data_IF_723858884282
#
_entry.id   IF_723858884282
#
_cell.length_a   1.000
_cell.length_b   1.000
_cell.length_c   1.000
_cell.angle_alpha   90.00
_cell.angle_beta   90.00
_cell.angle_gamma   90.00
#
_symmetry.space_group_name_H-M   'P 1'
#
loop_
_entity.id
_entity.type
_entity.pdbx_description
1 polymer ?
#
# COMPACT_ATOMS: atom_id res chain seq x y z
N UNK A 1 10.34 13.89 -30.50
CA UNK A 1 8.64 13.42 -30.57
C UNK A 1 8.51 14.78 -29.88
N UNK A 2 7.04 15.06 -30.02
CA UNK A 2 6.61 16.23 -29.14
C UNK A 2 6.17 15.81 -28.12
N UNK A 3 5.86 16.24 -26.42
CA UNK A 3 5.79 16.02 -25.23
C UNK A 3 4.22 15.28 -25.79
N UNK A 4 3.52 16.07 -26.19
CA UNK A 4 2.03 15.64 -26.44
C UNK A 4 1.78 14.39 -27.60
N UNK A 5 2.55 13.96 -28.06
CA UNK A 5 2.88 12.98 -28.82
C UNK A 5 3.28 11.19 -28.08
N UNK A 6 4.33 11.83 -27.03
CA UNK A 6 4.57 11.20 -26.06
C UNK A 6 3.80 10.52 -25.30
N UNK A 7 2.70 11.82 -24.51
CA UNK A 7 1.60 11.71 -23.42
C UNK A 7 0.66 10.63 -24.49
N UNK A 8 0.18 10.96 -25.78
CA UNK A 8 -1.10 9.82 -26.38
C UNK A 8 -0.68 8.35 -26.54
N UNK A 9 0.98 8.63 -27.04
CA UNK A 9 1.67 6.89 -27.33
C UNK A 9 1.56 5.89 -26.07
N UNK A 10 1.83 6.63 -24.42
CA UNK A 10 2.18 6.27 -23.48
C UNK A 10 0.99 5.52 -22.78
N UNK A 11 -0.33 6.26 -23.17
CA UNK A 11 -1.65 5.95 -22.34
C UNK A 11 -1.53 4.24 -22.43
N UNK A 12 -1.51 3.75 -23.95
CA UNK A 12 -2.13 2.53 -23.73
C UNK A 12 -0.93 1.31 -22.75
N UNK A 13 0.01 1.58 -23.19
CA UNK A 13 1.14 0.72 -22.52
C UNK A 13 1.00 0.95 -21.04
N UNK A 14 0.50 2.19 -20.44
CA UNK A 14 0.67 2.42 -19.46
C UNK A 14 -0.87 1.15 -18.65
N UNK A 15 -1.73 1.53 -19.24
CA UNK A 15 -3.11 0.49 -19.89
C UNK A 15 -2.65 -0.83 -19.07
N UNK A 16 -1.81 -1.47 -20.43
CA UNK A 16 -1.77 -2.90 -20.53
C UNK A 16 -0.52 -3.28 -19.31
N UNK A 17 0.28 -2.43 -18.89
CA UNK A 17 1.09 -2.64 -17.20
C UNK A 17 0.30 -2.75 -16.51
N UNK A 18 -0.46 -1.94 -16.14
CA UNK A 18 -1.24 -1.99 -14.63
C UNK A 18 -2.16 -3.00 -14.64
N UNK A 19 -2.93 -3.42 -16.07
CA UNK A 19 -3.71 -4.48 -15.75
C UNK A 19 -3.39 -6.02 -15.74
N UNK A 20 -2.33 -5.88 -16.31
CA UNK A 20 -1.38 -7.14 -16.66
C UNK A 20 -0.82 -7.11 -14.92
N UNK A 21 -0.02 -6.57 -14.56
CA UNK A 21 0.87 -6.70 -13.48
C UNK A 21 -0.36 -6.35 -11.90
N UNK A 22 -1.80 -6.13 -12.01
CA UNK A 22 -2.38 -5.67 -11.41
C UNK A 22 -3.60 -6.90 -11.17
N UNK A 23 -3.26 -7.70 -12.17
CA UNK A 23 -3.85 -9.20 -12.02
C UNK A 23 -2.96 -10.26 -11.68
N UNK A 24 -2.00 -9.84 -11.95
CA UNK A 24 -0.84 -11.43 -11.04
C UNK A 24 -0.73 -10.82 -9.58
N UNK A 25 -0.53 -9.45 -9.48
CA UNK A 25 -0.77 -9.02 -7.83
C UNK A 25 -1.85 -10.14 -7.14
N UNK A 26 -3.09 -9.76 -7.84
CA UNK A 26 -4.18 -10.26 -7.12
C UNK A 26 -3.90 -11.33 -7.10
N UNK A 27 -3.85 -12.54 -7.57
CA UNK A 27 -3.73 -13.81 -7.70
C UNK A 27 -2.24 -14.09 -6.47
N UNK A 28 -1.37 -13.38 -7.27
CA UNK A 28 -0.10 -13.70 -5.47
C UNK A 28 -0.49 -13.50 -4.36
N UNK A 29 -2.00 -12.44 -3.93
CA UNK A 29 -2.03 -12.07 -2.58
C UNK A 29 -3.15 -13.15 -2.29
N UNK A 30 -3.86 -13.96 -3.32
CA UNK A 30 -4.71 -15.41 -2.90
C UNK A 30 -3.89 -16.38 -3.16
N UNK A 31 -2.69 -16.54 -3.46
CA UNK A 31 -1.85 -17.79 -3.00
C UNK A 31 -1.29 -17.34 -1.54
N UNK A 32 -0.58 -16.39 -1.33
CA UNK A 32 -0.15 -15.93 0.02
C UNK A 32 -1.24 -16.14 0.92
N UNK A 33 -2.70 -15.79 0.48
CA UNK A 33 -3.69 -15.87 1.73
C UNK A 33 -3.83 -17.72 2.01
N UNK A 34 -4.33 -18.41 0.84
CA UNK A 34 -4.50 -19.71 0.87
C UNK A 34 -3.12 -20.44 1.20
N UNK A 35 -2.15 -20.31 1.06
CA UNK A 35 -0.54 -20.82 2.00
C UNK A 35 -0.67 -20.41 3.49
N UNK A 36 -0.72 -19.18 3.71
CA UNK A 36 -0.86 -19.01 5.12
C UNK A 36 -2.08 -19.30 6.03
N UNK A 37 -3.02 -19.59 5.48
CA UNK A 37 -4.00 -20.40 6.09
C UNK A 37 -4.09 -21.83 6.20
N UNK A 38 -3.39 -22.18 5.34
CA UNK A 38 -2.84 -24.06 5.65
C UNK A 38 -2.33 -24.35 6.58
N UNK A 39 -1.26 -23.40 7.32
CA UNK A 39 -0.80 -23.92 8.63
C UNK A 39 -1.68 -23.66 9.83
N UNK A 40 -2.99 -23.02 9.85
CA UNK A 40 -3.67 -22.55 10.87
C UNK A 40 -5.24 -23.42 11.08
N UNK A 41 -5.75 -24.15 11.98
CA UNK A 41 -6.20 -25.07 12.37
C UNK A 41 -8.14 -24.78 12.09
N UNK A 42 -7.90 -23.20 12.08
CA UNK A 42 -9.21 -22.60 12.19
C UNK A 42 -9.66 -22.21 10.54
N UNK A 43 -8.48 -22.21 9.80
CA UNK A 43 -8.85 -21.53 8.31
C UNK A 43 -8.16 -22.46 6.98
N UNK A 44 -7.23 -23.61 7.43
CA UNK A 44 -6.99 -24.67 6.57
C UNK A 44 -8.09 -25.07 5.89
N UNK A 45 -9.37 -25.30 6.29
CA UNK A 45 -10.38 -25.43 5.83
C UNK A 45 -11.33 -24.72 4.28
N UNK A 46 -10.65 -23.52 4.36
CA UNK A 46 -11.75 -22.44 3.71
C UNK A 46 -10.74 -22.52 2.23
N UNK A 47 -12.04 -22.70 1.43
CA UNK A 47 -11.76 -22.41 -0.24
C UNK A 47 -10.64 -21.61 -0.25
N UNK A 48 -9.75 -21.71 -1.51
CA UNK A 48 -9.24 -20.53 -2.64
C UNK A 48 -9.63 -19.20 -2.16
N UNK A 49 -8.75 -18.07 -1.74
CA UNK A 49 -9.71 -16.77 -1.89
C UNK A 49 -10.04 -16.40 -3.16
N UNK A 50 -11.22 -15.18 -3.17
CA UNK A 50 -11.73 -14.92 -4.51
C UNK A 50 -10.91 -13.70 -4.59
N UNK A 51 -10.54 -14.16 -6.28
CA UNK A 51 -9.07 -12.63 -6.66
C UNK A 51 -10.06 -11.57 -7.42
N UNK A 52 -9.26 -10.82 -6.39
CA UNK A 52 -9.97 -9.00 -7.26
C UNK A 52 -9.56 -9.03 -8.43
N UNK A 53 -10.52 -8.44 -9.18
CA UNK A 53 -10.10 -8.00 -10.95
C UNK A 53 -9.26 -6.69 -10.44
N UNK A 54 -8.48 -6.44 -11.44
CA UNK A 54 -7.73 -5.27 -12.48
C UNK A 54 -8.36 -3.88 -12.05
N UNK A 55 -7.84 -3.06 -11.60
CA UNK A 55 -8.42 -1.81 -11.82
C UNK A 55 -9.09 -1.91 -13.11
N UNK A 56 -10.27 -0.62 -13.14
CA UNK A 56 -11.09 -0.74 -14.16
C UNK A 56 -10.30 0.13 -15.43
N UNK A 57 -10.37 0.44 -16.74
CA UNK A 57 -10.04 0.70 -17.70
C UNK A 57 -9.82 2.47 -17.77
N UNK A 58 -11.13 2.67 -17.45
CA UNK A 58 -11.42 4.27 -16.61
C UNK A 58 -11.00 5.05 -15.74
N UNK A 59 -10.38 4.10 -14.52
CA UNK A 59 -10.06 4.55 -13.17
C UNK A 59 -8.32 4.45 -13.62
N UNK A 60 -7.63 3.80 -14.43
CA UNK A 60 -6.50 4.25 -14.84
C UNK A 60 -6.04 4.98 -15.70
N UNK A 61 -7.06 5.15 -16.75
CA UNK A 61 -6.87 6.22 -17.54
C UNK A 61 -6.58 7.61 -16.33
N UNK A 62 -7.86 7.52 -15.97
CA UNK A 62 -7.79 9.03 -15.40
C UNK A 62 -7.04 9.15 -14.37
N UNK A 63 -6.20 8.51 -13.85
CA UNK A 63 -4.66 8.15 -13.17
C UNK A 63 -3.75 8.65 -13.98
N UNK A 64 -3.69 7.84 -15.01
CA UNK A 64 -2.93 8.04 -16.21
C UNK A 64 -3.00 10.16 -16.59
N UNK A 65 -4.28 10.39 -16.88
CA UNK A 65 -4.32 11.69 -16.65
C UNK A 65 -3.93 12.71 -15.80
N UNK A 66 -4.22 12.13 -14.67
CA UNK A 66 -3.80 13.13 -13.55
C UNK A 66 -2.00 13.05 -13.62
N UNK A 67 -1.29 12.18 -13.33
CA UNK A 67 -0.46 12.17 -13.63
C UNK A 67 0.67 12.71 -14.56
N UNK A 68 0.04 12.94 -15.90
CA UNK A 68 0.87 13.81 -16.69
C UNK A 68 0.05 15.01 -16.86
N UNK A 69 -1.06 15.83 -16.32
CA UNK A 69 -1.57 16.80 -16.19
C UNK A 69 -0.68 17.85 -15.40
N UNK A 70 0.16 18.87 -15.81
CA UNK A 70 0.80 19.95 -15.69
C UNK A 70 0.79 21.22 -16.52
N UNK A 71 0.20 22.18 -15.35
CA UNK A 71 -0.94 23.26 -16.71
C UNK A 71 0.24 23.80 -17.31
N UNK A 72 1.44 24.00 -17.54
CA UNK A 72 2.71 24.43 -18.57
C UNK A 72 3.89 23.08 -18.57
N UNK A 73 3.49 22.05 -19.10
CA UNK A 73 4.43 21.22 -20.04
C UNK A 73 5.45 21.42 -21.10
N UNK A 74 6.30 22.66 -20.17
CA UNK A 74 7.23 22.83 -21.17
C UNK A 74 8.84 21.48 -20.85
N UNK A 75 9.35 21.90 -22.32
CA UNK A 75 10.50 20.87 -22.32
C UNK A 75 11.28 20.92 -21.11
N UNK A 76 11.08 21.60 -20.15
CA UNK A 76 11.79 22.15 -18.85
C UNK A 76 11.83 20.64 -18.25
N UNK A 77 13.42 20.43 -17.93
CA UNK A 77 13.80 18.93 -16.27
C UNK A 77 12.79 18.74 -15.96
N UNK A 78 11.91 19.63 -14.88
CA UNK A 78 11.61 19.74 -13.31
C UNK A 78 10.67 19.34 -13.56
N UNK A 79 9.76 19.83 -15.48
CA UNK A 79 8.20 19.00 -15.42
C UNK A 79 8.34 17.84 -16.12
N UNK A 80 9.11 17.28 -16.43
CA UNK A 80 9.23 15.77 -16.94
C UNK A 80 9.56 14.87 -15.70
N UNK A 81 10.19 15.50 -14.80
CA UNK A 81 10.59 14.47 -13.57
C UNK A 81 9.54 14.40 -12.64
N UNK A 82 8.95 15.92 -12.50
CA UNK A 82 7.30 15.70 -11.71
C UNK A 82 6.61 14.66 -12.28
N UNK A 83 6.05 14.64 -13.24
CA UNK A 83 5.46 13.70 -14.45
C UNK A 83 5.76 12.03 -14.34
N UNK A 84 6.97 12.17 -14.21
CA UNK A 84 7.85 11.06 -13.78
C UNK A 84 7.60 10.06 -12.55
N UNK A 85 7.33 11.25 -11.06
CA UNK A 85 7.28 10.77 -9.84
C UNK A 85 5.51 10.35 -9.73
N UNK A 86 5.14 11.63 -10.33
CA UNK A 86 3.36 10.92 -10.40
C UNK A 86 3.14 10.00 -11.36
N UNK A 87 3.56 9.46 -12.51
CA UNK A 87 3.39 8.32 -13.05
C UNK A 87 3.75 6.89 -12.32
N UNK A 88 4.92 7.43 -11.77
CA UNK A 88 5.41 6.00 -11.28
C UNK A 88 4.74 5.73 -9.50
N UNK A 89 4.11 7.12 -8.76
CA UNK A 89 3.47 6.36 -7.80
C UNK A 89 1.89 6.02 -8.08
N UNK A 90 1.20 6.69 -9.33
CA UNK A 90 0.19 6.04 -9.40
C UNK A 90 0.15 4.13 -10.07
N UNK A 91 1.07 4.47 -11.21
CA UNK A 91 1.53 2.60 -11.48
C UNK A 91 1.80 1.99 -10.56
N UNK A 92 2.25 2.28 -9.50
CA UNK A 92 2.41 1.51 -8.14
C UNK A 92 1.22 0.92 -7.68
N UNK A 93 0.60 2.21 -7.17
CA UNK A 93 -1.28 2.14 -6.58
C UNK A 93 -1.81 0.95 -7.40
N UNK A 94 -2.25 1.10 -8.44
CA UNK A 94 -2.68 0.26 -9.67
C UNK A 94 -2.90 -0.93 -9.75
N UNK A 95 -1.11 -1.05 -9.71
CA UNK A 95 -0.79 -2.19 -10.26
C UNK A 95 -0.55 -3.46 -8.36
N UNK A 96 -0.53 -2.63 -7.00
CA UNK A 96 -0.75 -3.02 -5.88
C UNK A 96 -2.63 -2.99 -5.55
N UNK A 97 -3.14 -2.66 -5.81
CA UNK A 97 -4.74 -1.92 -5.37
C UNK A 97 -5.48 -3.11 -5.54
N UNK A 98 -5.30 -4.21 -6.43
CA UNK A 98 -5.94 -5.98 -6.86
C UNK A 98 -5.63 -6.36 -5.05
N UNK A 99 -4.38 -6.40 -5.36
CA UNK A 99 -3.60 -7.41 -4.17
C UNK A 99 -4.50 -7.12 -2.70
N UNK A 100 -4.24 -5.59 -2.69
CA UNK A 100 -4.85 -5.80 -0.99
C UNK A 100 -6.53 -6.04 -0.84
N UNK A 101 -6.90 -5.38 -2.46
CA UNK A 101 -8.25 -5.75 -2.17
C UNK A 101 -8.96 -7.38 -2.16
N UNK A 102 -8.02 -8.21 -2.61
CA UNK A 102 -7.87 -9.70 -2.77
C UNK A 102 -7.69 -10.08 -1.12
N UNK A 103 -7.09 -9.54 -0.70
CA UNK A 103 -6.68 -10.29 1.19
C UNK A 103 -7.99 -9.27 2.05
N UNK A 104 -8.35 -8.15 1.43
CA UNK A 104 -9.53 -7.60 2.20
C UNK A 104 -10.85 -8.51 1.71
N UNK A 105 -11.46 -8.82 1.22
CA UNK A 105 -12.47 -10.38 0.63
C UNK A 105 -12.08 -11.00 1.25
N UNK A 106 -11.02 -11.38 1.48
CA UNK A 106 -10.92 -12.90 2.40
C UNK A 106 -10.71 -12.50 3.89
N UNK A 107 -9.84 -11.55 4.54
CA UNK A 107 -10.49 -11.09 5.49
C UNK A 107 -12.09 -11.05 5.65
N UNK A 108 -12.68 -10.50 5.12
CA UNK A 108 -14.37 -9.91 5.50
C UNK A 108 -15.05 -11.21 5.04
N UNK A 109 -14.73 -12.30 4.80
CA UNK A 109 -15.28 -13.67 4.15
C UNK A 109 -15.25 -14.66 4.96
N UNK A 110 -13.97 -14.57 6.05
CA UNK A 110 -13.50 -15.45 7.14
C UNK A 110 -13.75 -14.57 8.50
N UNK A 111 -14.18 -13.75 8.47
CA UNK A 111 -14.44 -12.72 9.78
C UNK A 111 -13.28 -12.52 10.59
N UNK A 112 -12.20 -12.54 9.95
CA UNK A 112 -10.90 -12.57 10.72
C UNK A 112 -9.84 -10.61 11.01
N UNK A 113 -9.30 -10.40 11.13
CA UNK A 113 -8.52 -9.12 11.28
C UNK A 113 -7.30 -8.58 10.13
N UNK A 114 -7.19 -7.41 9.95
CA UNK A 114 -5.94 -6.86 9.39
C UNK A 114 -4.86 -6.17 9.55
N UNK A 115 -4.06 -6.43 9.12
CA UNK A 115 -2.47 -5.63 9.41
C UNK A 115 -1.75 -5.02 8.35
N UNK A 116 -1.32 -3.90 8.30
CA UNK A 116 -0.46 -3.42 7.58
C UNK A 116 0.97 -3.70 7.46
N UNK A 117 1.85 -4.20 6.73
CA UNK A 117 3.17 -4.47 7.12
C UNK A 117 3.70 -3.49 5.96
N UNK A 118 4.78 -2.60 6.38
CA UNK A 118 5.40 -1.54 5.83
C UNK A 118 6.95 -2.54 4.95
N UNK A 119 6.72 -1.97 3.75
CA UNK A 119 8.25 -2.39 3.29
C UNK A 119 9.61 -1.22 3.69
N UNK A 120 10.94 -1.69 3.30
CA UNK A 120 12.17 -0.87 3.30
C UNK A 120 11.68 0.69 2.56
N UNK A 121 11.65 1.84 3.21
CA UNK A 121 11.32 2.71 2.35
C UNK A 121 10.21 3.61 2.53
N UNK A 122 9.17 2.50 3.07
CA UNK A 122 8.08 3.52 3.43
C UNK A 122 7.74 4.46 4.37
N UNK A 123 7.00 5.48 4.04
CA UNK A 123 6.73 6.93 4.71
C UNK A 123 6.50 6.88 6.07
N UNK A 124 7.04 7.72 6.95
CA UNK A 124 6.59 8.13 8.19
C UNK A 124 5.26 8.06 8.34
N UNK A 125 4.01 8.05 7.66
CA UNK A 125 2.59 8.00 7.68
C UNK A 125 2.53 6.32 7.46
N UNK A 126 2.79 5.40 6.95
CA UNK A 126 2.94 4.04 6.45
C UNK A 126 3.02 3.28 7.31
N UNK A 127 4.55 3.93 8.22
CA UNK A 127 5.05 3.21 9.22
C UNK A 127 4.05 3.58 10.36
N UNK A 128 3.54 4.61 10.82
CA UNK A 128 2.36 5.15 11.89
C UNK A 128 1.30 3.98 11.54
N UNK A 129 0.70 4.06 10.44
CA UNK A 129 -0.71 2.94 10.42
C UNK A 129 0.13 1.47 10.53
N UNK A 130 0.95 1.10 9.96
CA UNK A 130 1.78 -0.51 10.57
C UNK A 130 2.08 -0.18 12.20
N UNK A 131 2.16 0.47 12.39
CA UNK A 131 2.47 0.49 14.40
C UNK A 131 0.68 0.26 15.45
N UNK A 132 -0.11 0.45 14.36
CA UNK A 132 -1.55 0.37 15.29
C UNK A 132 -2.08 -1.04 15.27
N UNK A 133 -1.32 -1.99 14.49
CA UNK A 133 -1.40 -3.55 14.72
C UNK A 133 -2.84 -4.13 13.67
N UNK A 134 -3.34 -5.18 14.14
CA UNK A 134 -4.66 -5.45 14.05
C UNK A 134 -5.74 -4.61 14.25
N UNK A 135 -5.60 -3.48 14.08
CA UNK A 135 -6.65 -1.95 14.13
C UNK A 135 -7.75 -2.39 13.33
N UNK A 136 -7.66 -2.88 12.18
CA UNK A 136 -8.58 -3.42 11.00
C UNK A 136 -9.65 -4.54 11.56
N UNK A 137 -10.58 -4.16 12.43
CA UNK A 137 -11.84 -5.42 13.00
C UNK A 137 -12.07 -5.23 11.10
N UNK A 138 -13.20 -6.21 11.09
CA UNK A 138 -14.02 -5.63 9.62
C UNK A 138 -15.13 -4.70 9.56
N UNK A 139 -15.59 -3.84 10.82
CA UNK A 139 -16.22 -2.87 10.76
C UNK A 139 -15.03 -1.62 10.63
N UNK A 140 -14.21 -1.95 10.97
CA UNK A 140 -12.93 -0.73 10.55
C UNK A 140 -12.52 -0.58 9.92
N UNK A 141 -11.78 -1.69 9.07
CA UNK A 141 -11.29 -1.87 7.43
C UNK A 141 -11.47 -0.88 6.56
N UNK A 142 -13.18 -0.22 6.79
CA UNK A 142 -13.86 0.65 5.26
C UNK A 142 -13.76 1.96 5.95
N UNK A 143 -13.46 2.47 6.99
CA UNK A 143 -13.89 3.80 6.96
C UNK A 143 -12.58 4.86 7.40
N UNK A 144 -12.13 5.52 6.19
CA UNK A 144 -11.46 6.49 6.30
C UNK A 144 -9.87 6.61 6.60
N UNK A 145 -9.25 5.88 6.67
CA UNK A 145 -7.63 5.75 6.40
C UNK A 145 -7.42 4.18 6.11
N UNK A 146 -8.41 3.49 4.97
CA UNK A 146 -8.49 2.52 4.41
C UNK A 146 -7.77 2.72 3.19
N UNK A 147 -7.86 3.82 2.74
CA UNK A 147 -7.58 3.63 1.01
C UNK A 147 -5.57 3.84 0.97
N UNK A 148 -5.33 3.25 0.11
CA UNK A 148 -3.39 3.30 -0.11
C UNK A 148 -3.70 4.60 -1.09
N UNK A 149 -2.83 5.55 -1.23
CA UNK A 149 -2.03 6.56 -1.69
C UNK A 149 -1.01 5.81 -2.90
N UNK A 150 -0.50 6.98 -3.45
CA UNK A 150 0.54 6.86 -4.53
C UNK A 150 1.72 6.57 -3.80
N UNK A 151 2.60 5.70 -4.21
CA UNK A 151 3.84 5.40 -3.51
C UNK A 151 3.41 4.85 -2.16
N UNK A 152 2.43 4.01 -1.53
CA UNK A 152 2.56 3.33 -0.55
C UNK A 152 3.31 1.84 -0.48
N UNK A 153 3.99 2.19 0.04
CA UNK A 153 5.08 1.14 0.32
C UNK A 153 4.57 -0.28 1.36
N UNK A 154 3.28 -0.21 1.85
CA UNK A 154 2.82 -1.25 2.50
C UNK A 154 1.76 -2.32 1.52
N UNK A 155 2.28 -3.84 2.22
CA UNK A 155 1.02 -4.56 1.88
C UNK A 155 0.06 -5.17 2.50
N UNK A 156 -0.99 -5.44 2.57
CA UNK A 156 -1.99 -5.99 3.94
C UNK A 156 -1.88 -7.30 3.70
N UNK A 157 -2.28 -7.61 5.13
CA UNK A 157 -2.60 -9.39 5.60
C UNK A 157 -3.32 -9.51 6.32
N UNK A 158 -3.71 -10.75 6.39
CA UNK A 158 -4.53 -11.39 7.38
C UNK A 158 -4.20 -11.64 8.51
N UNK A 159 -4.67 -11.55 9.75
CA UNK A 159 -4.08 -11.53 11.19
C UNK A 159 -5.00 -12.13 11.57
N UNK A 160 -5.08 -12.92 13.09
CA UNK A 160 -5.63 -13.60 13.55
C UNK A 160 -5.63 -12.62 15.35
N UNK A 161 -7.09 -12.95 15.72
CA UNK A 161 -7.22 -12.23 16.94
C UNK A 161 -6.10 -12.87 17.85
N UNK A 162 -5.52 -14.27 17.99
CA UNK A 162 -4.68 -14.57 18.95
C UNK A 162 -3.30 -15.12 18.25
N UNK A 163 -3.12 -14.50 17.18
CA UNK A 163 -1.59 -14.81 16.51
C UNK A 163 -0.91 -13.72 16.63
N UNK A 164 0.50 -13.54 17.34
CA UNK A 164 1.36 -12.33 17.12
C UNK A 164 1.45 -11.71 16.17
N UNK A 165 1.04 -10.47 15.86
CA UNK A 165 1.41 -10.01 14.40
C UNK A 165 3.08 -9.87 14.08
N UNK A 166 3.36 -9.38 12.29
CA UNK A 166 4.42 -9.39 12.62
C UNK A 166 5.67 -9.05 12.93
N UNK A 167 6.82 -8.95 13.75
CA UNK A 167 7.41 -8.94 14.42
C UNK A 167 7.98 -6.80 13.68
N UNK A 168 8.10 -6.79 12.37
CA UNK A 168 7.65 -5.74 11.74
C UNK A 168 6.94 -4.54 13.02
N UNK A 169 5.74 -5.07 12.71
CA UNK A 169 4.63 -4.13 13.35
C UNK A 169 4.50 -4.48 14.90
N UNK A 170 4.99 -5.35 15.61
CA UNK A 170 5.31 -5.08 17.13
C UNK A 170 6.40 -4.45 17.57
N UNK A 171 7.52 -4.42 16.93
CA UNK A 171 8.26 -3.12 16.98
C UNK A 171 7.98 -1.46 16.58
N UNK A 172 7.25 -1.56 15.60
CA UNK A 172 6.62 -0.03 15.19
C UNK A 172 5.55 -0.07 16.49
N UNK A 173 4.94 -0.41 17.09
CA UNK A 173 3.80 -0.63 18.27
C UNK A 173 4.89 0.32 19.02
N UNK A 174 5.93 -0.59 19.46
CA UNK A 174 6.36 0.08 20.77
C UNK A 174 6.77 1.31 20.46
N UNK A 175 7.86 1.01 19.37
CA UNK A 175 8.80 3.11 18.92
C UNK A 175 7.82 3.93 18.80
N UNK A 176 6.20 3.14 18.00
CA UNK A 176 5.31 4.90 18.16
C UNK A 176 4.63 4.99 19.51
N UNK A 177 4.16 4.21 20.48
CA UNK A 177 4.28 4.34 21.82
C UNK A 177 5.27 5.02 22.54
N UNK A 178 6.12 5.22 22.11
CA UNK A 178 7.42 5.21 22.40
C UNK A 178 7.44 7.00 22.49
N UNK A 179 7.54 7.27 21.03
CA UNK A 179 7.52 8.93 20.68
C UNK A 179 6.67 8.94 21.10
N UNK A 180 5.03 8.66 21.34
CA UNK A 180 3.71 9.28 21.23
C UNK A 180 3.31 10.16 22.68
N UNK A 181 4.16 8.86 23.61
CA UNK A 181 3.41 9.00 24.82
C UNK A 181 3.65 10.71 25.06
N UNK A 182 2.38 10.98 25.61
CA UNK A 182 2.13 12.59 26.37
C UNK A 182 2.61 13.57 25.69
N UNK A 183 1.84 12.99 24.27
CA UNK A 183 2.29 13.91 23.12
C UNK A 183 0.70 14.11 22.43
N UNK A 184 0.28 15.69 22.34
CA UNK A 184 -0.54 15.50 21.56
C UNK A 184 -0.68 16.05 19.66
N UNK A 185 0.64 16.05 19.66
CA UNK A 185 1.52 16.12 18.16
C UNK A 185 2.09 15.26 17.86
N UNK A 186 1.41 14.01 17.87
CA UNK A 186 1.68 12.42 17.69
C UNK A 186 2.58 12.70 16.59
N UNK A 187 2.31 13.00 15.39
CA UNK A 187 2.82 12.71 14.11
C UNK A 187 3.92 13.69 14.08
N UNK A 188 4.49 14.91 14.41
CA UNK A 188 5.31 15.77 14.65
C UNK A 188 6.46 15.00 15.59
N UNK A 189 6.39 14.32 16.80
CA UNK A 189 6.56 13.26 18.10
C UNK A 189 7.43 12.27 16.74
N UNK A 190 6.52 11.69 16.14
CA UNK A 190 7.23 10.45 14.77
C UNK A 190 8.09 10.39 14.16
N UNK A 191 7.58 11.60 13.25
CA UNK A 191 9.07 12.54 12.54
C UNK A 191 10.00 12.21 12.93
N UNK A 192 10.20 13.26 14.28
CA UNK A 192 11.14 13.61 15.34
C UNK A 192 12.50 12.09 15.71
N UNK A 193 11.21 11.25 16.38
CA UNK A 193 11.79 9.79 16.85
C UNK A 193 12.72 9.23 15.53
N UNK A 194 12.18 9.03 13.94
CA UNK A 194 12.74 8.41 12.90
C UNK A 194 13.71 8.98 12.83
N UNK A 195 13.78 10.40 12.54
CA UNK A 195 14.92 11.32 11.92
C UNK A 195 16.04 10.83 12.87
N UNK A 196 15.46 11.30 14.37
CA UNK A 196 16.70 10.37 15.56
C UNK A 196 17.47 8.89 15.18
N UNK A 197 16.42 8.22 14.82
CA UNK A 197 16.52 6.92 14.99
C UNK A 197 17.83 6.44 13.50
N UNK A 198 17.37 6.94 12.82
CA UNK A 198 17.90 7.14 11.10
C UNK A 198 19.61 7.43 11.30
N UNK A 199 19.30 8.84 12.36
CA UNK A 199 20.76 9.42 12.51
C UNK A 199 21.98 8.00 13.08
N UNK A 200 21.29 7.56 14.08
CA UNK A 200 21.96 6.62 14.83
C UNK A 200 22.50 5.48 14.27
N UNK A 201 21.56 4.73 13.40
CA UNK A 201 21.69 3.85 12.45
C UNK A 201 23.27 4.48 11.46
N UNK A 202 23.11 5.76 10.86
CA UNK A 202 23.97 5.70 10.50
C UNK A 202 25.80 6.58 10.90
N UNK A 203 25.22 6.43 12.19
CA UNK A 203 26.73 6.48 12.89
C UNK A 203 27.42 5.13 13.61
N UNK A 204 26.47 4.18 13.12
CA UNK A 204 27.61 2.93 12.88
C UNK A 204 27.78 1.98 12.25
#
# INVERSE_FOLDING_TARGET
MAYTDQRRLMSEPFLAIVQTYGEQAAYAAADYLFQSRSLDELLAGLEYPEVAAPVAFEQAQASYRYAMWLEELTEEPEAKALALKKLMGVTQRLITEPARKTVEMGVEKAGTRYARVPEPGACEFCLMLASRGAAYSHDTVMFELGKYHDNCRCVGIEVHDHAPLPRVNQELEVAWREATKGRSDQMVAWSEYLSKRKKALQAT
#
